data_IF_604605693424
#
_entry.id   IF_604605693424
#
_cell.length_a   1.000
_cell.length_b   1.000
_cell.length_c   1.000
_cell.angle_alpha   90.00
_cell.angle_beta   90.00
_cell.angle_gamma   90.00
#
_symmetry.space_group_name_H-M   'P 1'
#
loop_
_entity.id
_entity.type
_entity.pdbx_description
1 polymer ?
#
# COMPACT_ATOMS: atom_id res chain seq x y z
N UNK A 1 0.57 60.97 -14.67
CA UNK A 1 2.40 59.94 -14.97
C UNK A 1 2.15 58.40 -14.60
N UNK A 2 2.09 57.59 -15.66
CA UNK A 2 2.08 56.04 -15.78
C UNK A 2 2.79 55.38 -14.44
N UNK A 3 2.18 54.36 -13.96
CA UNK A 3 1.95 52.95 -14.47
C UNK A 3 1.53 52.20 -13.67
N UNK A 4 0.06 51.86 -13.71
CA UNK A 4 -0.40 50.48 -12.97
C UNK A 4 0.68 49.36 -13.04
N UNK A 5 1.44 48.82 -11.89
CA UNK A 5 2.26 47.60 -11.87
C UNK A 5 1.06 46.82 -11.49
N UNK A 6 0.85 45.75 -12.36
CA UNK A 6 0.30 44.46 -12.45
C UNK A 6 1.35 43.79 -11.98
N UNK A 7 2.03 43.48 -10.69
CA UNK A 7 2.79 42.03 -10.37
C UNK A 7 2.01 41.06 -10.55
N UNK A 8 2.16 40.50 -11.75
CA UNK A 8 1.48 38.78 -12.33
C UNK A 8 1.34 38.24 -10.67
N UNK A 9 0.16 37.59 -11.10
CA UNK A 9 -0.58 35.96 -10.23
C UNK A 9 0.68 35.21 -10.69
N UNK A 10 1.81 34.34 -10.46
CA UNK A 10 2.17 33.09 -10.84
C UNK A 10 2.06 32.29 -9.08
N UNK A 11 0.46 32.03 -9.95
CA UNK A 11 -0.13 30.84 -9.48
C UNK A 11 0.43 29.56 -9.60
N UNK A 12 1.51 29.09 -8.57
CA UNK A 12 2.17 27.84 -8.41
C UNK A 12 1.40 26.68 -8.60
N UNK A 13 0.89 25.98 -9.68
CA UNK A 13 -0.24 24.79 -9.94
C UNK A 13 1.34 23.49 -9.82
N UNK A 14 1.21 23.47 -8.63
CA UNK A 14 1.87 22.39 -8.20
C UNK A 14 1.17 21.57 -7.40
N UNK A 15 -0.09 21.99 -7.15
CA UNK A 15 -0.62 21.24 -5.70
C UNK A 15 -1.73 19.99 -6.10
N UNK A 16 -2.54 19.67 -7.16
CA UNK A 16 -3.29 19.01 -7.98
C UNK A 16 -2.60 17.76 -8.34
N UNK A 17 -1.52 17.53 -8.65
CA UNK A 17 -0.85 16.04 -9.04
C UNK A 17 -0.74 15.41 -7.74
N UNK A 18 -0.21 16.05 -6.94
CA UNK A 18 0.54 15.65 -5.83
C UNK A 18 -0.26 14.90 -5.05
N UNK A 19 -1.84 15.52 -4.82
CA UNK A 19 -3.34 15.58 -4.02
C UNK A 19 -3.63 13.98 -4.65
N UNK A 20 -4.17 14.12 -5.47
CA UNK A 20 -4.42 12.94 -6.53
C UNK A 20 -3.43 11.23 -6.20
N UNK A 21 -1.89 11.86 -6.37
CA UNK A 21 -1.24 10.86 -5.84
C UNK A 21 -1.37 10.33 -4.86
N UNK A 22 -1.54 10.69 -3.83
CA UNK A 22 -1.61 10.44 -2.44
C UNK A 22 -3.02 9.79 -2.08
N UNK A 23 -3.76 10.36 -3.00
CA UNK A 23 -5.46 9.45 -2.32
C UNK A 23 -5.58 8.50 -3.65
N UNK A 24 -4.73 8.20 -4.72
CA UNK A 24 -4.74 6.93 -5.55
C UNK A 24 -3.55 5.92 -4.37
N UNK A 25 -2.75 5.92 -4.61
CA UNK A 25 -1.43 5.00 -3.55
C UNK A 25 -2.68 4.87 -2.27
N UNK A 26 -2.96 5.87 -1.58
CA UNK A 26 -3.55 5.00 -0.16
C UNK A 26 -4.82 4.32 -0.97
N UNK A 27 -5.58 4.52 -1.52
CA UNK A 27 -6.95 3.64 -2.05
C UNK A 27 -5.96 2.16 -2.88
N UNK A 28 -5.09 1.75 -3.29
CA UNK A 28 -4.37 1.38 -3.91
C UNK A 28 -3.98 0.07 -2.70
N UNK A 29 -2.86 0.81 -1.41
CA UNK A 29 -2.52 0.06 -0.49
C UNK A 29 -4.11 -0.35 0.52
N UNK A 30 -5.42 0.11 0.31
CA UNK A 30 -6.53 -0.33 1.35
C UNK A 30 -6.63 -1.69 0.72
N UNK A 31 -6.73 -1.69 -0.94
CA UNK A 31 -7.07 -3.47 -1.61
C UNK A 31 -6.05 -3.80 -1.12
N UNK A 32 -4.39 -3.69 -1.10
CA UNK A 32 -3.66 -4.69 -0.88
C UNK A 32 -3.46 -5.03 0.52
N UNK A 33 -3.46 -4.21 1.68
CA UNK A 33 -3.79 -4.82 3.31
C UNK A 33 -4.74 -5.98 3.00
N UNK A 34 -6.12 -5.29 2.91
CA UNK A 34 -7.37 -6.40 2.53
C UNK A 34 -7.05 -7.39 2.01
N UNK A 35 -6.55 -7.73 0.98
CA UNK A 35 -6.19 -9.14 0.10
C UNK A 35 -5.04 -9.53 1.21
N UNK A 36 -3.60 -8.75 1.57
CA UNK A 36 -3.08 -9.32 2.70
C UNK A 36 -3.21 -9.78 3.49
N UNK A 37 -4.30 -9.20 4.07
CA UNK A 37 -5.20 -9.76 5.66
C UNK A 37 -6.05 -11.25 5.32
N UNK A 38 -6.44 -11.17 4.24
CA UNK A 38 -7.59 -12.36 3.84
C UNK A 38 -6.07 -13.48 3.78
N UNK A 39 -5.78 -13.28 3.13
CA UNK A 39 -4.13 -14.63 2.79
C UNK A 39 -3.75 -14.67 3.84
N UNK A 40 -3.15 -14.05 5.01
CA UNK A 40 -2.44 -14.13 6.19
C UNK A 40 -3.74 -14.94 7.42
N UNK A 41 -5.05 -13.98 7.74
CA UNK A 41 -6.11 -15.45 8.29
C UNK A 41 -6.68 -16.23 7.67
N UNK A 42 -7.62 -16.02 6.55
CA UNK A 42 -8.62 -17.49 5.84
C UNK A 42 -7.62 -18.13 4.99
N UNK A 43 -6.40 -18.07 4.43
CA UNK A 43 -5.55 -18.66 3.76
C UNK A 43 -4.77 -19.23 4.69
N UNK A 44 -4.26 -18.89 5.70
CA UNK A 44 -3.24 -19.57 6.29
C UNK A 44 -1.95 -19.10 6.73
N UNK A 45 -1.27 -17.91 5.91
CA UNK A 45 -0.25 -17.52 5.71
C UNK A 45 0.37 -16.73 6.58
N UNK A 46 1.25 -16.56 7.40
CA UNK A 46 0.98 -15.77 8.36
C UNK A 46 2.05 -14.71 7.47
N UNK A 47 1.38 -13.50 7.73
CA UNK A 47 2.47 -12.38 6.67
C UNK A 47 2.86 -11.72 7.90
N UNK A 48 4.29 -10.83 7.68
CA UNK A 48 4.50 -9.48 8.65
C UNK A 48 4.00 -8.32 8.60
N UNK A 49 3.79 -7.87 9.54
CA UNK A 49 2.86 -6.51 8.77
C UNK A 49 3.69 -4.92 8.59
N UNK A 50 5.44 -5.77 9.18
CA UNK A 50 6.40 -4.31 9.39
C UNK A 50 7.33 -4.68 7.98
N UNK A 51 7.33 -6.00 7.24
CA UNK A 51 7.60 -6.08 6.05
C UNK A 51 6.77 -5.63 4.94
N UNK A 52 5.53 -5.80 5.54
CA UNK A 52 3.91 -5.24 4.35
C UNK A 52 4.35 -3.82 4.44
N UNK A 53 4.86 -2.54 5.00
CA UNK A 53 4.87 -1.58 4.97
C UNK A 53 6.31 -0.98 4.19
N UNK A 54 7.16 -1.72 4.57
CA UNK A 54 8.36 -1.73 3.96
C UNK A 54 7.96 -2.23 2.65
N UNK A 55 7.87 -3.12 1.80
CA UNK A 55 6.86 -3.08 0.59
C UNK A 55 5.91 -2.42 0.36
N UNK A 56 5.64 -1.56 0.69
CA UNK A 56 4.59 -0.70 0.18
C UNK A 56 5.46 0.50 -0.23
N UNK A 57 6.69 0.68 0.30
CA UNK A 57 7.85 1.78 -0.51
C UNK A 57 8.22 1.88 -1.52
N UNK A 58 8.47 0.64 -1.84
CA UNK A 58 9.07 -0.44 -3.12
C UNK A 58 8.04 0.03 -4.18
N UNK A 59 6.42 -0.34 -3.91
CA UNK A 59 5.49 -0.51 -4.47
C UNK A 59 5.58 0.60 -5.32
N UNK A 60 5.22 1.92 -4.23
CA UNK A 60 4.70 3.36 -4.76
C UNK A 60 6.08 3.71 -5.64
N UNK A 61 7.30 3.39 -5.57
CA UNK A 61 8.62 3.66 -5.91
C UNK A 61 8.57 2.88 -8.17
N UNK A 62 7.98 1.88 -7.94
CA UNK A 62 7.91 0.84 -8.79
C UNK A 62 6.79 1.24 -9.66
N UNK A 63 5.66 2.17 -9.35
CA UNK A 63 4.43 2.68 -9.45
C UNK A 63 4.20 3.94 -9.79
N UNK A 64 5.84 4.33 -10.01
CA UNK A 64 5.88 5.75 -10.00
C UNK A 64 5.39 7.00 -9.36
N UNK A 65 4.99 6.58 -8.66
CA UNK A 65 4.22 7.69 -7.14
C UNK A 65 6.03 8.41 -6.79
N UNK A 66 5.88 9.83 -6.33
CA UNK A 66 6.87 10.55 -5.49
C UNK A 66 7.08 9.37 -4.73
N UNK A 67 8.82 9.46 -3.94
CA UNK A 67 9.07 8.88 -2.63
C UNK A 67 8.97 9.61 -1.66
N UNK A 68 8.28 11.05 -1.78
CA UNK A 68 7.81 12.00 -0.51
C UNK A 68 5.67 12.04 -0.56
N UNK A 69 5.34 11.17 -1.27
CA UNK A 69 3.84 10.75 -1.28
C UNK A 69 3.60 10.33 0.16
N UNK A 70 3.13 11.23 0.63
CA UNK A 70 2.22 10.99 2.59
C UNK A 70 1.31 9.80 2.33
N UNK A 71 1.27 8.75 3.26
CA UNK A 71 0.56 7.83 2.90
C UNK A 71 -0.81 7.70 4.39
N UNK A 72 -1.59 8.07 4.48
CA UNK A 72 -2.86 8.31 5.38
C UNK A 72 -2.91 6.73 5.98
N UNK A 73 -1.80 6.61 7.08
CA UNK A 73 -2.02 5.07 7.25
C UNK A 73 -3.55 4.65 8.00
N UNK A 74 -4.23 6.05 8.49
CA UNK A 74 -5.27 5.10 9.89
C UNK A 74 -6.39 5.07 8.62
N UNK A 75 -5.92 5.66 7.53
CA UNK A 75 -7.40 5.07 6.23
C UNK A 75 -6.97 3.72 6.22
N UNK A 76 -5.98 3.76 5.43
CA UNK A 76 -5.63 2.52 5.26
C UNK A 76 -5.83 1.07 6.25
N UNK A 77 -5.91 1.56 7.28
CA UNK A 77 -6.29 0.05 8.51
C UNK A 77 -7.44 0.31 8.26
N UNK A 78 -8.58 1.19 8.15
CA UNK A 78 -9.59 1.61 8.90
C UNK A 78 -10.76 0.66 7.13
N UNK A 79 -10.53 1.23 6.28
CA UNK A 79 -10.95 0.83 5.15
C UNK A 79 -10.52 -0.27 4.91
N UNK A 80 -9.18 -1.07 4.98
CA UNK A 80 -8.92 -2.23 4.32
C UNK A 80 -9.65 -3.20 5.44
N UNK A 81 -9.72 -2.50 6.69
CA UNK A 81 -10.56 -3.10 7.39
C UNK A 81 -12.17 -4.05 7.17
N UNK A 82 -12.72 -2.77 6.56
CA UNK A 82 -13.93 -3.01 6.12
C UNK A 82 -14.18 -3.77 4.64
N UNK A 83 -13.36 -3.88 3.52
CA UNK A 83 -12.92 -4.26 2.27
C UNK A 83 -12.82 -5.65 2.72
N UNK A 84 -11.98 -6.03 3.46
CA UNK A 84 -11.23 -7.37 4.03
C UNK A 84 -12.71 -8.64 4.90
N UNK A 85 -13.74 -7.57 5.41
CA UNK A 85 -15.21 -8.27 6.17
C UNK A 85 -15.94 -7.92 4.63
N UNK A 86 -15.79 -7.65 3.93
CA UNK A 86 -16.76 -7.48 2.34
C UNK A 86 -16.09 -8.82 1.64
N UNK A 87 -15.21 -8.69 1.55
CA UNK A 87 -13.99 -10.12 1.07
C UNK A 87 -14.38 -11.51 1.76
N UNK A 88 -14.60 -11.21 3.24
CA UNK A 88 -14.91 -12.25 3.93
C UNK A 88 -16.61 -12.56 3.40
N UNK A 89 -17.10 -12.41 3.35
CA UNK A 89 -18.38 -12.53 3.01
C UNK A 89 -18.72 -13.06 1.33
N UNK A 90 -18.07 -12.70 1.20
CA UNK A 90 -18.14 -12.79 -0.62
C UNK A 90 -17.55 -13.95 -1.80
N UNK A 91 -16.37 -14.03 -0.94
CA UNK A 91 -15.06 -15.45 -1.04
C UNK A 91 -15.42 -16.43 -0.27
N UNK A 92 -15.69 -17.85 -1.25
CA UNK A 92 -15.65 -18.97 -0.08
C UNK A 92 -14.34 -18.94 0.34
N UNK A 93 -14.54 -19.41 1.77
CA UNK A 93 -13.18 -20.02 2.74
C UNK A 93 -12.39 -21.12 1.96
N UNK A 94 -10.94 -20.78 1.58
CA UNK A 94 -10.06 -21.92 0.79
C UNK A 94 -10.77 -21.91 -0.59
N UNK A 95 -9.31 -22.15 -1.24
CA UNK A 95 -9.53 -22.61 -2.57
C UNK A 95 -9.28 -21.82 -3.32
N UNK A 96 -10.06 -21.42 -4.61
CA UNK A 96 -9.65 -20.73 -5.93
C UNK A 96 -9.22 -19.36 -5.43
N UNK A 97 -10.03 -18.63 -4.50
CA UNK A 97 -9.66 -17.51 -3.94
C UNK A 97 -7.95 -17.19 -2.97
N UNK A 98 -7.92 -18.38 -2.80
CA UNK A 98 -6.70 -18.63 -1.97
C UNK A 98 -5.51 -18.25 -2.90
N UNK A 99 -5.81 -19.58 -3.96
CA UNK A 99 -4.69 -19.74 -4.92
C UNK A 99 -4.78 -18.19 -5.73
N UNK A 100 -5.99 -17.31 -6.34
CA UNK A 100 -5.74 -16.52 -7.18
C UNK A 100 -5.05 -14.98 -6.17
N UNK A 101 -5.52 -15.19 -5.05
CA UNK A 101 -4.35 -13.88 -3.70
C UNK A 101 -2.93 -14.50 -3.86
N UNK A 102 -2.90 -15.93 -3.54
CA UNK A 102 -1.62 -15.79 -3.40
C UNK A 102 -0.44 -15.97 -4.49
N UNK A 103 -1.25 -15.81 -6.35
CA UNK A 103 -0.43 -15.78 -7.27
C UNK A 103 -0.39 -14.64 -7.37
N UNK A 104 -1.05 -13.42 -7.23
CA UNK A 104 -1.25 -12.10 -7.70
C UNK A 104 0.14 -11.43 -6.51
N UNK A 105 0.01 -12.22 -5.09
CA UNK A 105 1.61 -11.84 -4.33
C UNK A 105 2.75 -12.86 -4.32
N UNK A 106 2.76 -13.72 -5.58
CA UNK A 106 3.77 -14.44 -5.49
C UNK A 106 5.62 -13.84 -5.37
N UNK A 107 5.37 -12.76 -6.21
CA UNK A 107 7.09 -12.25 -6.31
C UNK A 107 7.15 -11.89 -4.75
N UNK A 108 6.32 -11.16 -3.80
CA UNK A 108 6.16 -10.38 -2.51
C UNK A 108 5.99 -11.29 -1.24
N UNK A 109 5.36 -12.84 -1.42
CA UNK A 109 5.13 -13.46 -0.79
C UNK A 109 6.65 -13.99 0.44
N UNK A 110 7.67 -14.30 -0.57
CA UNK A 110 8.75 -14.59 0.08
C UNK A 110 9.41 -13.74 0.80
N UNK A 111 8.81 -12.52 0.94
CA UNK A 111 9.23 -11.20 1.79
C UNK A 111 8.53 -11.20 3.17
N UNK A 112 7.12 -11.35 2.45
CA UNK A 112 6.14 -10.83 3.53
C UNK A 112 5.88 -12.09 4.23
N UNK A 113 6.05 -13.44 4.19
CA UNK A 113 6.01 -14.29 5.53
C UNK A 113 6.58 -13.99 6.13
N UNK A 114 6.37 -14.41 7.39
CA UNK A 114 6.57 -14.40 9.19
C UNK A 114 7.70 -15.67 8.69
N UNK A 115 8.66 -15.20 8.80
CA UNK A 115 9.77 -16.65 8.89
C UNK A 115 10.74 -16.24 9.88
N UNK A 116 11.40 -17.30 11.30
CA UNK A 116 11.85 -16.97 12.03
C UNK A 116 13.02 -16.04 11.83
N UNK A 117 13.80 -14.99 12.96
CA UNK A 117 14.62 -14.14 12.77
C UNK A 117 15.86 -14.88 12.34
N UNK A 118 16.32 -14.14 10.87
CA UNK A 118 17.46 -14.56 10.72
C UNK A 118 18.53 -14.34 11.30
N UNK A 119 19.33 -14.97 12.09
CA UNK A 119 20.72 -14.46 12.81
C UNK A 119 21.21 -14.02 11.70
N UNK A 120 22.01 -12.98 11.15
CA UNK A 120 22.67 -12.77 10.71
C UNK A 120 24.04 -12.40 11.83
N UNK A 121 25.00 -14.21 11.73
CA UNK A 121 26.24 -13.56 12.47
C UNK A 121 27.55 -12.56 11.91
N UNK A 122 26.87 -11.13 11.40
CA UNK A 122 27.55 -10.44 11.40
C UNK A 122 28.00 -9.78 12.52
N UNK A 123 29.42 -10.31 13.00
CA UNK A 123 30.16 -9.93 13.70
C UNK A 123 31.78 -10.11 13.17
N UNK A 124 31.61 -9.06 12.81
CA UNK A 124 33.59 -8.96 12.71
C UNK A 124 33.49 -7.51 12.50
#
# INVERSE_FOLDING_TARGET
MMKALLLGLGVMVAGTAVANDEAQLTDELVQLAAEAKYISIDCGIPLDKDKFIDLTKIYAFNNGYDPSTEINWEYVKLESHKLYMAMKSDLPHAGQACDSLTDKFKDALPALEKKPELKLDIDS
#
